data_IF_123326407251
#
_entry.id   IF_123326407251
#
_cell.length_a   1.000
_cell.length_b   1.000
_cell.length_c   1.000
_cell.angle_alpha   90.00
_cell.angle_beta   90.00
_cell.angle_gamma   90.00
#
_symmetry.space_group_name_H-M   'P 1'
#
loop_
_entity.id
_entity.type
_entity.pdbx_description
1 polymer ?
#
# COMPACT_ATOMS: atom_id res chain seq x y z
N UNK A 1 -0.85 -13.11 -18.21
CA UNK A 1 -0.29 -12.41 -17.52
C UNK A 1 0.44 -13.67 -16.80
N UNK A 2 1.73 -13.21 -16.79
CA UNK A 2 2.78 -14.39 -15.88
C UNK A 2 2.57 -14.44 -14.64
N UNK A 3 2.34 -15.83 -14.30
CA UNK A 3 2.24 -16.00 -12.64
C UNK A 3 3.20 -14.87 -12.04
N UNK A 4 2.98 -14.62 -10.70
CA UNK A 4 3.86 -13.51 -9.87
C UNK A 4 4.39 -14.91 -9.13
N UNK A 5 6.29 -15.15 -9.27
CA UNK A 5 6.35 -16.07 -8.44
C UNK A 5 6.43 -15.84 -6.98
N UNK A 6 6.60 -17.11 -6.33
CA UNK A 6 6.99 -17.04 -4.79
C UNK A 6 7.72 -16.03 -4.16
N UNK A 7 7.51 -15.42 -3.48
CA UNK A 7 8.02 -14.13 -2.40
C UNK A 7 8.65 -12.83 -3.29
N UNK A 8 8.24 -12.72 -4.45
CA UNK A 8 8.11 -11.57 -5.32
C UNK A 8 7.75 -10.40 -4.56
N UNK A 9 6.69 -10.11 -3.64
CA UNK A 9 6.27 -9.60 -2.49
C UNK A 9 6.99 -9.40 -1.47
N UNK A 10 7.94 -10.02 -0.89
CA UNK A 10 8.80 -10.19 -0.16
C UNK A 10 9.98 -8.76 0.49
N UNK A 11 10.00 -8.49 -0.91
CA UNK A 11 10.62 -7.09 -1.18
C UNK A 11 10.36 -5.66 0.32
N UNK A 12 10.98 -5.27 1.10
CA UNK A 12 10.78 -4.07 1.66
C UNK A 12 9.94 -2.73 0.92
N UNK A 13 9.95 -2.85 -0.16
CA UNK A 13 9.22 -1.97 -0.84
C UNK A 13 8.01 -2.40 -0.94
N UNK A 14 7.52 -3.11 -0.97
CA UNK A 14 6.08 -3.86 -1.22
C UNK A 14 5.54 -4.15 -0.12
N UNK A 15 5.99 -3.64 1.25
CA UNK A 15 5.48 -3.68 2.62
C UNK A 15 4.58 -2.12 2.54
N UNK A 16 3.35 -2.04 3.72
CA UNK A 16 3.30 -0.57 3.71
C UNK A 16 4.16 0.08 4.94
N UNK A 17 4.29 1.58 4.34
CA UNK A 17 5.05 2.77 4.88
C UNK A 17 4.65 3.39 5.78
N UNK A 18 5.22 3.99 7.09
CA UNK A 18 4.75 5.04 7.52
C UNK A 18 5.80 5.87 8.20
N UNK A 19 5.78 7.07 8.20
CA UNK A 19 6.16 8.12 8.58
C UNK A 19 5.91 9.09 9.30
N UNK A 20 5.47 9.80 10.05
CA UNK A 20 5.26 10.70 11.20
C UNK A 20 5.84 12.04 10.69
N UNK A 21 5.60 12.84 10.40
CA UNK A 21 6.07 13.95 10.42
C UNK A 21 5.27 15.50 10.50
N UNK A 22 4.85 16.22 9.92
CA UNK A 22 3.90 17.32 10.63
C UNK A 22 2.51 16.98 10.62
N UNK A 23 1.44 18.07 10.45
CA UNK A 23 0.51 17.64 11.85
C UNK A 23 -0.76 17.63 10.20
N UNK A 24 -0.13 17.49 9.14
CA UNK A 24 -1.31 16.96 8.04
C UNK A 24 -0.69 15.64 7.49
N UNK A 25 -1.53 14.71 7.56
CA UNK A 25 -1.34 13.53 7.09
C UNK A 25 -1.46 13.31 5.26
N UNK A 26 -0.83 12.67 4.62
CA UNK A 26 -1.01 12.09 3.26
C UNK A 26 -1.18 10.53 3.37
N UNK A 27 -2.52 9.74 2.60
CA UNK A 27 -2.54 8.54 2.70
C UNK A 27 -1.91 8.10 0.75
N UNK A 28 -1.38 7.39 0.62
CA UNK A 28 -1.09 6.90 -0.70
C UNK A 28 -1.22 5.54 -1.12
N UNK A 29 -2.56 5.03 -1.65
CA UNK A 29 -3.09 3.88 -2.21
C UNK A 29 -2.82 3.61 -3.37
N UNK A 30 -2.36 2.37 -3.78
CA UNK A 30 -2.21 1.81 -4.87
C UNK A 30 -3.15 0.91 -5.97
N UNK A 31 -3.25 1.08 -7.27
CA UNK A 31 -4.20 0.66 -7.88
C UNK A 31 -4.33 -0.84 -8.44
N UNK A 32 -4.91 -0.90 -8.84
CA UNK A 32 -5.30 -2.49 -9.21
C UNK A 32 -4.26 -3.79 -9.62
N UNK A 33 -3.92 -4.31 -8.62
CA UNK A 33 -2.65 -5.78 -9.13
C UNK A 33 -1.51 -5.36 -8.70
N UNK A 34 -1.45 -3.76 -7.83
CA UNK A 34 -0.17 -3.20 -7.23
C UNK A 34 -0.01 -3.67 -6.02
N UNK A 35 1.28 -2.69 -5.69
CA UNK A 35 1.06 -3.18 -3.68
C UNK A 35 2.06 -1.57 -3.56
N UNK A 36 2.22 -1.47 -2.18
CA UNK A 36 3.22 -0.34 -1.79
C UNK A 36 4.20 -0.03 -2.46
N UNK A 37 4.90 -0.62 -3.14
CA UNK A 37 6.09 -0.48 -4.26
C UNK A 37 5.92 0.58 -4.84
N UNK A 38 4.35 0.72 -5.52
CA UNK A 38 4.37 1.82 -6.42
C UNK A 38 4.12 3.01 -5.87
N UNK A 39 3.71 2.85 -4.35
CA UNK A 39 3.82 4.48 -4.01
C UNK A 39 5.09 4.72 -3.04
N UNK A 40 5.81 3.78 -2.60
CA UNK A 40 7.01 3.77 -2.02
C UNK A 40 8.00 4.94 -2.68
N UNK A 41 8.41 5.51 -3.74
CA UNK A 41 8.80 6.44 -4.02
C UNK A 41 8.66 7.67 -4.15
N UNK A 42 6.91 8.02 -4.27
CA UNK A 42 6.44 9.34 -4.02
C UNK A 42 6.30 9.36 -2.08
N UNK A 43 6.10 8.29 -1.13
CA UNK A 43 6.09 8.12 0.03
C UNK A 43 7.41 8.48 0.62
N UNK A 44 8.59 8.21 -0.01
CA UNK A 44 9.96 8.31 0.40
C UNK A 44 10.39 9.91 0.48
N UNK A 45 9.87 10.62 -0.63
CA UNK A 45 10.51 12.37 -1.02
C UNK A 45 9.49 12.71 -0.36
N UNK A 46 7.95 12.60 0.01
CA UNK A 46 7.18 12.81 0.88
C UNK A 46 7.79 13.40 2.51
N UNK A 47 8.12 12.19 2.57
CA UNK A 47 8.84 11.98 4.13
C UNK A 47 10.23 12.85 4.12
N UNK A 48 11.12 12.39 3.08
CA UNK A 48 12.07 13.25 3.39
C UNK A 48 11.86 14.90 3.50
N UNK A 49 10.45 15.54 3.34
CA UNK A 49 10.34 16.68 2.89
C UNK A 49 9.18 17.05 4.14
N UNK A 50 9.47 16.18 5.24
CA UNK A 50 8.99 15.67 6.67
C UNK A 50 7.29 16.01 7.07
N UNK A 51 6.73 16.12 5.44
CA UNK A 51 5.26 14.88 5.96
C UNK A 51 4.92 13.80 6.56
N UNK A 52 3.92 13.76 7.44
CA UNK A 52 3.11 12.22 7.44
C UNK A 52 2.42 11.71 6.58
N UNK A 53 3.14 10.56 6.25
CA UNK A 53 2.94 9.49 5.07
C UNK A 53 2.75 8.21 5.68
N UNK A 54 1.47 7.54 5.02
CA UNK A 54 1.49 6.52 5.13
C UNK A 54 1.02 6.11 3.97
N UNK A 55 1.45 4.62 3.57
CA UNK A 55 0.78 3.57 2.02
C UNK A 55 0.20 2.38 2.95
N UNK A 56 -0.75 1.32 2.28
CA UNK A 56 -1.38 0.13 2.57
C UNK A 56 -1.04 -0.09 1.50
N UNK A 57 -0.84 -1.70 1.95
CA UNK A 57 -1.36 -2.84 0.67
C UNK A 57 -3.09 -3.51 1.12
N UNK A 58 -3.95 -2.70 -0.19
CA UNK A 58 -5.03 -2.95 0.09
C UNK A 58 -5.41 -4.79 0.44
N UNK A 59 -6.50 -5.32 0.53
CA UNK A 59 -6.97 -6.44 0.62
C UNK A 59 -6.45 -7.42 -0.30
N UNK A 60 -6.05 -8.46 0.19
CA UNK A 60 -5.58 -9.32 -1.05
C UNK A 60 -4.09 -9.07 -1.97
N UNK A 61 -3.77 -7.75 -1.76
CA UNK A 61 -2.53 -7.39 -2.84
C UNK A 61 -1.18 -7.57 -2.17
N UNK A 62 -0.33 -7.69 -2.33
CA UNK A 62 0.66 -7.91 -2.44
C UNK A 62 0.98 -9.13 -1.82
N UNK A 63 0.31 -11.01 -1.77
CA UNK A 63 0.09 -11.70 -1.39
C UNK A 63 0.20 -12.70 -2.52
N UNK A 64 -0.87 -13.72 -2.83
CA UNK A 64 -0.75 -14.71 -3.69
C UNK A 64 -1.85 -14.22 -5.06
N UNK A 65 -1.84 -14.33 -6.07
CA UNK A 65 -3.49 -14.25 -7.23
C UNK A 65 -4.73 -14.69 -7.01
N UNK A 66 -4.71 -16.03 -5.89
CA UNK A 66 -5.66 -16.13 -5.13
C UNK A 66 -6.14 -15.70 -4.07
N UNK A 67 -5.43 -14.79 -3.25
CA UNK A 67 -5.43 -13.95 -2.13
C UNK A 67 -6.48 -12.71 -2.45
N UNK A 68 -5.66 -11.93 -3.62
CA UNK A 68 -6.37 -11.28 -4.49
C UNK A 68 -7.93 -11.45 -5.17
N UNK A 69 -7.96 -12.68 -5.53
CA UNK A 69 -8.63 -13.52 -6.49
C UNK A 69 -10.34 -13.15 -5.34
N UNK A 70 -10.17 -13.42 -4.03
CA UNK A 70 -10.99 -13.50 -2.79
C UNK A 70 -11.34 -11.96 -2.18
N UNK A 71 -10.50 -10.90 -2.77
CA UNK A 71 -10.66 -9.83 -2.33
C UNK A 71 -12.03 -9.15 -2.96
N UNK A 72 -12.86 -8.30 -2.60
CA UNK A 72 -14.05 -7.49 -3.12
C UNK A 72 -13.29 -5.93 -3.31
N UNK A 73 -14.03 -5.23 -3.97
CA UNK A 73 -14.30 -3.69 -3.74
C UNK A 73 -14.48 -2.91 -2.68
N UNK A 74 -15.24 -3.35 -1.45
CA UNK A 74 -15.95 -3.05 -0.65
C UNK A 74 -14.60 -2.60 0.73
N UNK A 75 -14.24 -4.48 0.53
CA UNK A 75 -12.99 -4.44 1.66
C UNK A 75 -11.47 -3.87 0.89
N UNK A 76 -11.33 -3.39 0.05
CA UNK A 76 -10.67 -2.07 -0.51
C UNK A 76 -11.04 -0.81 -0.01
N UNK A 77 -12.42 -0.59 -0.10
CA UNK A 77 -12.80 1.21 0.47
C UNK A 77 -12.59 1.12 2.00
N UNK A 78 -13.12 0.22 2.63
CA UNK A 78 -12.94 -0.26 4.19
C UNK A 78 -11.55 -0.20 4.48
N UNK A 79 -10.60 -0.71 4.10
CA UNK A 79 -9.12 -0.33 4.38
C UNK A 79 -8.66 0.82 4.02
N UNK A 80 -9.01 1.57 3.11
CA UNK A 80 -8.62 3.14 2.71
C UNK A 80 -9.46 3.65 3.85
N UNK A 81 -10.67 3.77 4.28
CA UNK A 81 -11.25 4.09 5.25
C UNK A 81 -10.51 4.27 6.56
N UNK A 82 -10.13 2.79 6.85
CA UNK A 82 -10.03 2.96 8.20
C UNK A 82 -8.22 3.39 8.55
N UNK A 83 -7.24 3.25 7.48
CA UNK A 83 -5.99 3.88 6.94
C UNK A 83 -6.30 5.52 7.01
N UNK A 84 -7.40 6.14 6.95
CA UNK A 84 -7.48 7.77 6.84
C UNK A 84 -7.79 8.07 8.46
N UNK A 85 -8.34 7.15 9.10
CA UNK A 85 -9.07 7.24 10.58
C UNK A 85 -8.14 7.16 11.58
N UNK A 86 -6.64 6.39 11.30
CA UNK A 86 -5.66 6.21 12.12
C UNK A 86 -4.51 7.30 12.08
#
# INVERSE_FOLDING_TARGET
MKPTKPGYFDREECRPFYHRGGDNGILLVHGFTGSAAHMRPLADELARRGRTVRTINLPGHAQTEEDMGRADWQSWLQAVKQACLE
#
